data_IF_204279647836
#
_entry.id   IF_204279647836
#
_cell.length_a   1.000
_cell.length_b   1.000
_cell.length_c   1.000
_cell.angle_alpha   90.00
_cell.angle_beta   90.00
_cell.angle_gamma   90.00
#
_symmetry.space_group_name_H-M   'P 1'
#
loop_
_entity.id
_entity.type
_entity.pdbx_description
1 polymer ?
#
# COMPACT_ATOMS: atom_id res chain seq x y z
N UNK A 1 9.09 17.84 8.05
CA UNK A 1 9.38 16.81 7.80
C UNK A 1 10.80 16.82 7.05
N UNK A 2 11.89 15.63 7.72
CA UNK A 2 12.90 15.62 6.98
C UNK A 2 12.91 14.96 5.44
N UNK A 3 13.36 15.09 4.69
CA UNK A 3 12.98 14.73 3.07
C UNK A 3 13.63 13.38 3.64
N UNK A 4 12.14 12.61 3.16
CA UNK A 4 12.48 11.37 3.05
C UNK A 4 13.82 10.63 1.81
N UNK A 5 15.02 10.66 2.87
CA UNK A 5 16.25 9.94 1.71
C UNK A 5 15.69 8.98 0.76
N UNK A 6 16.38 9.00 -0.51
CA UNK A 6 15.97 8.45 -1.56
C UNK A 6 16.02 6.93 -1.27
N UNK A 7 15.24 6.29 -1.57
CA UNK A 7 15.40 4.71 -1.42
C UNK A 7 16.47 4.36 -2.28
N UNK A 8 17.30 3.40 -1.40
CA UNK A 8 18.55 2.45 -2.00
C UNK A 8 17.99 1.55 -3.02
N UNK A 9 18.42 1.26 -4.41
CA UNK A 9 17.97 0.50 -5.29
C UNK A 9 17.62 -0.67 -4.80
N UNK A 10 16.81 -0.92 -5.00
CA UNK A 10 15.84 -2.43 -4.22
C UNK A 10 15.82 -3.12 -5.32
N UNK A 11 16.38 -4.48 -5.68
CA UNK A 11 16.49 -5.74 -6.58
C UNK A 11 15.36 -6.14 -6.19
N UNK A 12 14.05 -6.05 -6.99
CA UNK A 12 13.02 -7.28 -6.80
C UNK A 12 13.18 -8.69 -8.07
N UNK A 13 12.69 -9.99 -7.31
CA UNK A 13 12.87 -10.85 -7.69
C UNK A 13 11.16 -11.77 -7.70
N UNK A 14 11.06 -12.85 -8.83
CA UNK A 14 9.84 -13.77 -8.70
C UNK A 14 10.74 -14.94 -8.55
N UNK A 15 10.46 -15.62 -7.28
CA UNK A 15 10.94 -17.02 -7.49
C UNK A 15 9.82 -17.86 -7.21
N UNK A 16 10.48 -19.14 -8.22
CA UNK A 16 9.00 -20.68 -8.09
C UNK A 16 10.23 -21.20 -7.27
N UNK A 17 9.77 -21.83 -6.36
CA UNK A 17 10.37 -22.74 -5.39
C UNK A 17 9.38 -24.16 -5.12
N UNK A 18 10.19 -25.36 -4.64
CA UNK A 18 9.26 -26.09 -3.69
C UNK A 18 8.43 -25.67 -2.49
N UNK A 19 7.38 -26.40 -2.52
CA UNK A 19 6.69 -26.51 -1.10
C UNK A 19 7.33 -27.12 -0.17
N UNK A 20 8.39 -26.75 0.29
CA UNK A 20 8.70 -27.23 1.68
C UNK A 20 9.25 -26.41 2.77
N UNK A 21 9.63 -26.67 3.58
CA UNK A 21 9.50 -25.97 4.83
C UNK A 21 11.22 -25.43 4.81
N UNK A 22 11.97 -26.17 3.83
CA UNK A 22 13.33 -26.10 3.47
C UNK A 22 13.86 -24.49 2.92
N UNK A 23 12.68 -24.46 1.53
CA UNK A 23 12.79 -23.51 0.93
C UNK A 23 13.00 -22.40 1.39
N UNK A 24 12.28 -21.40 1.84
CA UNK A 24 12.21 -20.38 2.51
C UNK A 24 13.40 -19.99 3.25
N UNK A 25 13.52 -21.35 4.10
CA UNK A 25 14.84 -20.67 4.98
C UNK A 25 16.52 -20.85 3.80
N UNK A 26 16.33 -21.26 2.72
CA UNK A 26 17.31 -21.52 1.76
C UNK A 26 17.33 -20.23 1.47
N UNK A 27 16.46 -19.59 0.41
CA UNK A 27 16.17 -18.90 0.27
C UNK A 27 16.80 -16.99 0.81
N UNK A 28 16.32 -17.20 2.24
CA UNK A 28 16.64 -16.19 2.95
C UNK A 28 18.49 -16.70 3.51
N UNK A 29 18.54 -17.60 3.81
CA UNK A 29 20.13 -17.80 4.22
C UNK A 29 21.21 -17.61 2.53
N UNK A 30 20.71 -18.09 1.56
CA UNK A 30 21.04 -17.10 0.10
C UNK A 30 21.58 -15.57 -0.08
N UNK A 31 20.24 -14.97 0.33
CA UNK A 31 20.28 -13.83 0.43
C UNK A 31 21.15 -13.29 1.53
N UNK A 32 21.33 -13.56 2.74
CA UNK A 32 21.99 -13.23 3.99
C UNK A 32 23.66 -13.45 3.55
N UNK A 33 24.05 -14.39 2.83
CA UNK A 33 25.25 -14.91 2.18
C UNK A 33 26.09 -13.75 1.56
N UNK A 34 25.23 -13.27 0.64
CA UNK A 34 25.48 -11.96 -0.28
C UNK A 34 25.33 -10.53 0.57
N UNK A 35 24.83 -10.64 1.64
CA UNK A 35 24.91 -9.29 2.20
C UNK A 35 23.58 -8.70 2.12
N UNK A 36 22.61 -8.79 1.57
CA UNK A 36 21.11 -8.53 1.36
C UNK A 36 20.39 -8.44 2.41
N UNK A 37 19.80 -7.78 2.19
CA UNK A 37 18.45 -7.07 2.92
C UNK A 37 17.10 -7.32 3.02
N UNK A 38 16.35 -7.84 3.17
CA UNK A 38 14.97 -8.44 2.85
C UNK A 38 14.44 -7.35 3.35
N UNK A 39 13.14 -6.55 2.00
CA UNK A 39 12.62 -5.70 2.25
C UNK A 39 10.90 -5.95 2.12
N UNK A 40 10.87 -6.76 0.99
CA UNK A 40 9.38 -7.67 0.99
C UNK A 40 9.91 -9.21 0.95
N UNK A 41 9.27 -10.58 1.49
CA UNK A 41 8.92 -11.88 1.39
C UNK A 41 7.53 -11.97 1.31
N UNK A 42 6.72 -12.44 0.56
CA UNK A 42 5.25 -12.43 0.22
C UNK A 42 5.18 -13.73 -0.66
N UNK A 43 4.14 -14.70 -0.32
CA UNK A 43 3.59 -15.88 -1.08
C UNK A 43 3.24 -15.10 -2.06
N UNK A 44 2.90 -15.41 -3.43
CA UNK A 44 1.80 -14.71 -4.06
C UNK A 44 1.24 -15.55 -4.63
N UNK A 45 1.44 -16.69 -5.35
CA UNK A 45 0.52 -17.92 -5.38
C UNK A 45 1.16 -19.05 -5.19
N UNK A 46 0.13 -20.58 -5.11
CA UNK A 46 0.46 -21.58 -5.04
C UNK A 46 0.84 -22.12 -7.06
N UNK A 47 1.64 -22.78 -7.24
CA UNK A 47 1.93 -23.45 -8.61
C UNK A 47 1.37 -25.13 -8.71
N UNK A 48 0.65 -25.12 -9.75
CA UNK A 48 0.26 -26.44 -9.96
C UNK A 48 1.83 -27.52 -10.45
N UNK A 49 2.27 -28.42 -9.75
CA UNK A 49 2.72 -29.29 -10.47
C UNK A 49 3.16 -30.61 -9.20
N UNK A 50 4.25 -32.10 -9.58
CA UNK A 50 4.61 -32.45 -8.92
C UNK A 50 5.92 -32.44 -8.86
N UNK A 51 7.03 -31.83 -7.51
CA UNK A 51 6.25 -31.41 -6.85
C UNK A 51 5.55 -30.18 -6.75
N UNK A 52 4.26 -29.59 -5.89
CA UNK A 52 3.92 -28.03 -5.27
C UNK A 52 5.17 -27.35 -5.45
N UNK A 53 4.71 -26.36 -6.38
CA UNK A 53 5.76 -24.94 -5.87
C UNK A 53 4.97 -24.13 -5.32
N UNK A 54 5.47 -22.76 -5.04
CA UNK A 54 5.26 -21.38 -4.71
C UNK A 54 5.86 -20.43 -5.23
N UNK A 55 4.78 -19.50 -5.79
CA UNK A 55 5.92 -18.06 -6.24
C UNK A 55 5.69 -17.01 -5.35
N UNK A 56 6.87 -16.89 -4.83
CA UNK A 56 7.36 -16.00 -4.11
C UNK A 56 7.40 -14.51 -4.95
N UNK A 57 7.23 -13.18 -4.18
CA UNK A 57 7.85 -12.23 -4.27
C UNK A 57 9.20 -11.83 -3.11
N UNK A 58 10.24 -11.70 -3.51
CA UNK A 58 11.22 -10.96 -2.97
C UNK A 58 12.11 -9.67 -3.34
N UNK A 59 11.42 -8.46 -2.42
CA UNK A 59 12.93 -7.48 -2.41
C UNK A 59 13.25 -7.42 -1.57
N UNK A 60 14.57 -7.14 -2.09
CA UNK A 60 16.47 -7.03 -1.40
C UNK A 60 17.02 -5.66 -1.72
N UNK A 61 17.08 -5.38 -0.83
CA UNK A 61 18.71 -4.08 -0.67
C UNK A 61 19.69 -4.69 -0.65
N UNK A 62 21.02 -3.72 -0.43
CA UNK A 62 22.46 -4.22 -0.27
C UNK A 62 23.01 -4.78 -0.81
N UNK A 63 22.62 -5.38 -2.10
CA UNK A 63 22.66 -7.10 -2.95
C UNK A 63 22.35 -6.70 -4.35
N UNK A 64 23.36 -6.92 -5.19
CA UNK A 64 23.18 -6.81 -6.82
C UNK A 64 22.45 -7.64 -7.11
N UNK A 65 21.55 -7.46 -8.46
CA UNK A 65 20.78 -8.60 -8.94
C UNK A 65 21.45 -10.04 -9.47
N UNK A 66 23.16 -9.56 -9.50
CA UNK A 66 23.93 -10.80 -10.29
C UNK A 66 24.45 -11.85 -9.20
N UNK A 67 24.66 -10.87 -8.20
CA UNK A 67 24.91 -11.46 -6.43
C UNK A 67 24.12 -12.43 -5.82
N UNK A 68 22.66 -12.14 -6.31
CA UNK A 68 21.29 -12.88 -6.16
C UNK A 68 20.78 -14.01 -6.77
N UNK A 69 20.81 -13.93 -7.96
CA UNK A 69 20.22 -14.69 -8.75
C UNK A 69 21.46 -16.16 -8.90
N UNK A 70 22.70 -15.77 -8.33
CA UNK A 70 24.01 -16.76 -8.47
C UNK A 70 23.61 -17.22 -7.17
N UNK A 71 23.94 -16.55 -6.15
CA UNK A 71 23.27 -17.40 -4.64
C UNK A 71 22.14 -18.02 -4.16
N UNK A 72 21.05 -17.74 -5.05
CA UNK A 72 19.92 -18.43 -5.35
C UNK A 72 19.44 -19.31 -6.37
N UNK A 73 20.35 -19.90 -7.32
CA UNK A 73 21.14 -20.43 -7.99
C UNK A 73 21.72 -21.73 -7.00
N UNK A 74 22.31 -21.95 -6.32
CA UNK A 74 22.33 -22.46 -5.45
C UNK A 74 21.39 -23.35 -4.42
N UNK A 75 20.32 -22.82 -4.28
CA UNK A 75 19.59 -23.24 -3.56
C UNK A 75 18.58 -24.47 -4.10
N UNK A 76 18.73 -25.74 -3.51
CA UNK A 76 17.86 -26.94 -3.74
C UNK A 76 16.51 -27.22 -4.14
N UNK A 77 15.66 -26.16 -3.91
CA UNK A 77 13.80 -26.14 -3.71
C UNK A 77 13.72 -24.76 -4.95
N UNK A 78 14.51 -24.04 -5.37
CA UNK A 78 14.67 -23.20 -6.51
C UNK A 78 14.43 -23.99 -7.41
N UNK A 79 13.42 -23.66 -8.21
CA UNK A 79 12.92 -23.92 -9.46
C UNK A 79 13.19 -23.17 -10.82
N UNK A 80 13.06 -21.76 -10.40
CA UNK A 80 12.93 -20.75 -11.41
C UNK A 80 13.17 -19.32 -10.49
N UNK A 81 13.77 -18.50 -11.43
CA UNK A 81 13.99 -16.89 -11.08
C UNK A 81 13.48 -15.92 -12.11
N UNK A 82 13.03 -15.08 -11.88
CA UNK A 82 12.68 -13.36 -12.93
C UNK A 82 12.27 -12.34 -12.27
N UNK A 83 13.59 -11.30 -12.55
CA UNK A 83 14.02 -10.24 -12.35
C UNK A 83 12.62 -9.40 -12.52
N UNK A 84 12.01 -8.88 -11.85
CA UNK A 84 10.90 -7.67 -11.76
C UNK A 84 11.47 -6.11 -11.22
N UNK A 85 10.22 -5.11 -10.97
CA UNK A 85 10.34 -4.16 -10.42
C UNK A 85 9.60 -4.25 -8.99
N UNK A 86 10.31 -3.57 -8.23
CA UNK A 86 9.62 -3.55 -6.68
C UNK A 86 8.15 -2.69 -7.16
N UNK A 87 7.55 -3.41 -6.07
CA UNK A 87 5.82 -2.98 -6.86
C UNK A 87 5.89 -1.33 -6.30
N UNK A 88 6.70 -0.93 -5.29
CA UNK A 88 6.94 0.70 -5.22
C UNK A 88 7.43 1.41 -6.48
N UNK A 89 7.70 0.96 -7.30
CA UNK A 89 8.59 0.91 -8.22
C UNK A 89 7.11 1.52 -9.45
N UNK A 90 6.72 0.34 -9.67
CA UNK A 90 5.65 -0.07 -10.52
C UNK A 90 4.49 0.48 -10.36
N UNK A 91 3.68 0.98 -9.20
CA UNK A 91 2.54 1.45 -8.23
C UNK A 91 2.60 2.29 -7.82
N UNK A 92 4.00 2.27 -7.31
CA UNK A 92 3.95 3.94 -5.98
C UNK A 92 3.31 3.67 -4.67
N UNK A 93 2.77 5.25 -4.21
CA UNK A 93 2.12 5.44 -3.26
C UNK A 93 0.56 4.76 -3.20
N UNK A 94 -0.01 4.29 -2.07
CA UNK A 94 -1.25 3.75 -2.48
C UNK A 94 -2.54 4.52 -1.44
N UNK A 95 -3.34 5.25 -1.89
CA UNK A 95 -4.59 5.79 -1.46
C UNK A 95 -5.80 4.87 -1.43
N UNK A 96 -6.24 4.17 -0.09
CA UNK A 96 -7.58 3.38 0.10
C UNK A 96 -8.93 3.93 -0.10
N UNK A 97 -9.61 3.62 -0.30
CA UNK A 97 -11.21 4.21 -0.95
C UNK A 97 -12.09 3.41 0.14
N UNK A 98 -12.81 3.36 1.37
CA UNK A 98 -13.96 2.50 1.85
C UNK A 98 -14.86 3.23 1.84
N UNK A 99 -16.07 2.80 1.56
CA UNK A 99 -17.66 2.82 2.07
C UNK A 99 -18.67 2.69 1.37
N UNK A 100 -19.36 3.52 0.87
CA UNK A 100 -21.11 3.24 0.01
C UNK A 100 -20.41 3.02 -1.41
N UNK A 101 -20.81 2.34 -2.16
CA UNK A 101 -20.34 2.44 -3.51
C UNK A 101 -20.39 3.64 -4.70
N UNK A 102 -21.54 3.80 -4.06
CA UNK A 102 -21.86 5.63 -5.24
C UNK A 102 -21.04 6.86 -4.62
N UNK A 103 -20.45 6.78 -3.38
CA UNK A 103 -19.34 7.80 -2.38
C UNK A 103 -18.15 7.49 -3.27
N UNK A 104 -17.74 6.11 -2.81
CA UNK A 104 -16.50 5.68 -3.06
C UNK A 104 -15.77 5.82 -4.56
N UNK A 105 -16.77 5.37 -5.60
CA UNK A 105 -16.57 5.60 -7.11
C UNK A 105 -16.24 7.42 -7.45
N UNK A 106 -16.95 8.23 -6.79
CA UNK A 106 -16.80 9.66 -6.72
C UNK A 106 -15.31 10.32 -6.20
N UNK A 107 -15.15 9.41 -5.10
CA UNK A 107 -13.60 9.85 -4.46
C UNK A 107 -12.29 8.78 -5.36
N UNK A 108 -13.68 8.13 -6.13
CA UNK A 108 -12.05 7.13 -6.75
C UNK A 108 -11.66 8.21 -7.98
N UNK A 109 -13.01 9.16 -8.63
CA UNK A 109 -12.81 10.27 -10.00
C UNK A 109 -11.72 10.91 -9.71
N UNK A 110 -12.09 11.47 -8.59
CA UNK A 110 -11.40 12.52 -8.13
C UNK A 110 -9.43 12.13 -7.95
N UNK A 111 -9.58 11.12 -7.11
CA UNK A 111 -8.20 10.49 -7.03
C UNK A 111 -7.30 10.12 -8.37
N UNK A 112 -8.23 9.50 -9.06
CA UNK A 112 -7.59 8.89 -10.48
C UNK A 112 -7.26 10.30 -11.21
N UNK A 113 -7.61 11.38 -11.10
CA UNK A 113 -7.85 12.09 -12.41
C UNK A 113 -6.39 13.22 -11.76
N UNK A 114 -6.21 13.09 -10.30
CA UNK A 114 -4.66 13.64 -9.98
C UNK A 114 -3.72 12.79 -10.10
N UNK A 115 -4.19 11.85 -9.70
CA UNK A 115 -3.04 10.63 -9.47
C UNK A 115 -2.57 10.46 -10.79
N UNK A 116 -3.29 10.52 -11.91
CA UNK A 116 -2.52 10.48 -13.49
C UNK A 116 -2.06 11.74 -13.73
N UNK A 117 -2.22 13.28 -13.00
CA UNK A 117 -1.36 13.99 -13.97
C UNK A 117 -0.21 14.01 -12.87
N UNK A 118 -0.21 13.43 -11.47
CA UNK A 118 1.03 13.22 -11.08
C UNK A 118 1.89 11.76 -11.70
N UNK A 119 1.55 10.68 -12.09
CA UNK A 119 2.20 9.79 -12.62
C UNK A 119 2.98 9.99 -13.84
N UNK A 120 2.19 10.93 -14.82
CA UNK A 120 2.64 11.20 -16.41
C UNK A 120 3.87 11.89 -16.21
N UNK A 121 4.11 12.90 -15.01
CA UNK A 121 5.45 12.96 -14.36
C UNK A 121 6.46 12.67 -13.67
N UNK A 122 6.39 11.38 -13.41
CA UNK A 122 7.37 10.38 -12.88
C UNK A 122 6.80 9.81 -11.59
N UNK A 123 5.67 10.29 -11.00
CA UNK A 123 5.76 9.76 -9.83
C UNK A 123 4.33 8.49 -9.70
N UNK A 124 4.46 7.86 -8.95
CA UNK A 124 3.37 6.88 -8.68
C UNK A 124 2.59 6.87 -7.53
N UNK A 125 1.41 6.52 -7.96
CA UNK A 125 0.17 6.78 -7.02
C UNK A 125 -0.62 5.73 -7.33
N UNK A 126 -0.96 4.87 -6.81
CA UNK A 126 -2.67 4.58 -7.41
C UNK A 126 -3.61 4.26 -6.02
N UNK A 127 -4.75 3.98 -6.93
CA UNK A 127 -5.89 4.67 -5.90
C UNK A 127 -6.39 2.71 -6.28
N UNK A 128 -6.57 2.33 -4.90
CA UNK A 128 -7.39 1.28 -5.23
C UNK A 128 -8.73 1.44 -3.54
N UNK A 129 -9.86 0.68 -4.02
CA UNK A 129 -11.02 0.81 -3.73
C UNK A 129 -11.96 -0.39 -3.06
N UNK A 130 -12.76 0.08 -1.86
CA UNK A 130 -13.65 -1.46 -1.86
C UNK A 130 -15.02 -1.13 -1.13
N UNK A 131 -16.18 -1.18 -2.06
CA UNK A 131 -17.40 -0.46 -1.45
C UNK A 131 -17.51 -1.71 -0.09
N UNK A 132 -17.92 -1.15 0.52
CA UNK A 132 -18.46 -2.23 2.22
C UNK A 132 -19.61 -1.38 2.91
N UNK A 133 -20.45 -2.19 3.45
CA UNK A 133 -21.59 -1.14 4.55
C UNK A 133 -21.38 -2.16 5.83
N UNK A 134 -21.85 -1.44 6.73
CA UNK A 134 -22.12 -1.65 8.19
C UNK A 134 -20.43 -1.50 8.99
N UNK A 135 -21.03 -1.39 10.30
CA UNK A 135 -20.03 -0.97 11.39
C UNK A 135 -18.61 -2.19 11.01
N UNK A 136 -19.00 -3.07 11.96
CA UNK A 136 -18.01 -4.20 12.40
C UNK A 136 -16.99 -4.02 10.67
N UNK A 137 -17.98 -4.62 9.25
CA UNK A 137 -17.29 -4.11 8.09
C UNK A 137 -16.12 -3.61 7.76
N UNK A 138 -16.49 -2.29 7.90
CA UNK A 138 -16.08 -0.73 7.69
C UNK A 138 -15.11 -1.12 8.75
N UNK A 139 -14.44 -1.09 9.93
CA UNK A 139 -14.13 -0.62 11.52
C UNK A 139 -12.70 -2.27 11.12
N UNK A 140 -13.30 -3.46 10.79
CA UNK A 140 -12.48 -4.52 10.08
C UNK A 140 -11.37 -4.31 8.96
N UNK A 141 -12.08 -3.26 7.93
CA UNK A 141 -11.22 -2.89 6.68
C UNK A 141 -10.19 -1.47 7.26
N UNK A 142 -10.86 -1.16 7.50
CA UNK A 142 -9.97 0.44 7.97
C UNK A 142 -8.70 0.19 8.76
N UNK A 143 -8.65 -0.89 9.93
CA UNK A 143 -7.79 -1.85 10.81
C UNK A 143 -6.70 -2.20 9.95
N UNK A 144 -7.19 -3.15 8.69
CA UNK A 144 -6.57 -3.93 7.99
C UNK A 144 -5.85 -2.82 6.61
N UNK A 145 -6.16 -1.80 6.80
CA UNK A 145 -5.47 -0.45 6.08
C UNK A 145 -4.20 -0.06 6.05
N UNK A 146 -3.49 -1.13 7.33
CA UNK A 146 -2.26 -0.67 8.41
C UNK A 146 -1.21 -1.39 7.59
N UNK A 147 -1.68 -2.61 7.54
CA UNK A 147 -0.87 -4.09 7.09
C UNK A 147 -1.02 -3.90 5.66
N UNK A 148 -1.42 -2.83 4.93
CA UNK A 148 -1.27 -3.08 3.60
C UNK A 148 -0.34 -2.28 3.37
N UNK A 149 0.75 -3.10 2.51
CA UNK A 149 2.27 -2.36 1.85
C UNK A 149 2.24 -1.29 0.55
N UNK A 150 2.41 -0.07 1.44
CA UNK A 150 2.70 1.32 0.29
C UNK A 150 1.23 2.07 0.54
N UNK A 151 0.45 1.38 1.29
CA UNK A 151 -0.34 2.29 2.07
C UNK A 151 -0.18 3.45 2.42
N UNK A 152 -0.54 5.00 2.18
CA UNK A 152 0.19 6.16 2.60
C UNK A 152 -1.40 6.97 3.28
N UNK A 153 -2.76 6.38 2.61
CA UNK A 153 -3.77 7.38 3.11
C UNK A 153 -4.81 6.57 2.73
N UNK A 154 -6.31 6.91 3.62
CA UNK A 154 -7.30 6.29 3.68
C UNK A 154 -8.08 7.38 3.49
N UNK A 155 -9.29 7.04 2.51
CA UNK A 155 -10.75 8.20 2.27
C UNK A 155 -11.70 7.31 2.84
N UNK A 156 -12.46 7.94 3.91
CA UNK A 156 -13.61 7.12 4.21
C UNK A 156 -15.15 8.04 3.78
N UNK A 157 -15.67 7.10 2.67
CA UNK A 157 -16.41 7.77 2.09
C UNK A 157 -17.92 7.07 2.24
N UNK A 158 -18.82 7.65 3.03
CA UNK A 158 -19.89 7.16 3.66
C UNK A 158 -20.88 8.66 3.80
N UNK A 159 -22.14 8.30 4.28
CA UNK A 159 -23.36 9.60 4.48
C UNK A 159 -23.35 9.58 6.20
N UNK A 160 -22.78 8.21 6.95
CA UNK A 160 -22.81 7.87 8.21
C UNK A 160 -22.00 6.86 8.52
N UNK A 161 -21.66 7.07 9.25
CA UNK A 161 -20.20 6.56 10.07
C UNK A 161 -19.99 6.81 11.59
N UNK A 162 -19.67 5.73 12.09
CA UNK A 162 -19.70 6.54 13.95
C UNK A 162 -19.10 5.13 14.74
N UNK A 163 -18.80 4.72 15.95
CA UNK A 163 -18.84 3.66 16.25
C UNK A 163 -17.48 3.60 16.39
N UNK A 164 -17.27 2.08 16.08
CA UNK A 164 -16.30 1.45 15.92
C UNK A 164 -15.34 2.27 15.02
N UNK A 165 -15.69 2.81 13.98
CA UNK A 165 -14.91 3.12 12.41
C UNK A 165 -14.04 4.18 13.40
N UNK A 166 -14.85 5.04 14.01
CA UNK A 166 -14.31 6.10 14.91
C UNK A 166 -12.79 5.65 15.96
N UNK A 167 -12.77 4.65 16.18
CA UNK A 167 -12.09 3.98 17.04
C UNK A 167 -10.50 3.38 15.78
N UNK A 168 -11.21 2.93 14.82
CA UNK A 168 -10.29 1.98 13.80
C UNK A 168 -9.46 3.42 13.10
N UNK A 169 -9.99 4.25 13.42
CA UNK A 169 -9.59 5.80 12.27
C UNK A 169 -8.26 6.16 12.74
N UNK A 170 -8.51 6.47 14.64
CA UNK A 170 -7.80 6.57 15.29
C UNK A 170 -6.63 6.01 15.46
N UNK A 171 -6.73 4.52 15.61
CA UNK A 171 -5.99 3.38 15.47
C UNK A 171 -4.59 3.65 14.76
N UNK A 172 -5.55 3.71 13.26
CA UNK A 172 -5.02 3.86 12.04
C UNK A 172 -4.10 5.49 11.89
N UNK A 173 -4.58 6.21 12.31
CA UNK A 173 -3.99 7.57 12.86
C UNK A 173 -2.81 7.46 13.20
N UNK A 174 -2.18 6.89 14.43
CA UNK A 174 -1.47 6.54 15.15
C UNK A 174 -0.18 5.90 14.43
N UNK A 175 -0.63 4.73 13.39
CA UNK A 175 0.03 3.88 12.54
C UNK A 175 0.90 4.98 11.64
N UNK A 176 0.44 6.49 11.74
CA UNK A 176 1.09 7.28 10.41
C UNK A 176 0.27 7.63 8.74
N UNK A 177 -1.16 7.04 9.29
CA UNK A 177 -1.69 6.63 7.93
C UNK A 177 -2.92 7.87 7.75
N UNK A 178 -2.53 9.35 7.23
CA UNK A 178 -3.81 9.73 7.27
C UNK A 178 -5.09 9.64 6.92
N UNK A 179 -6.16 9.99 7.60
CA UNK A 179 -7.51 9.54 7.05
C UNK A 179 -8.33 10.78 6.71
N UNK A 180 -9.14 10.73 5.58
CA UNK A 180 -10.06 12.07 5.22
C UNK A 180 -11.24 11.00 5.23
N UNK A 181 -12.50 12.19 5.65
CA UNK A 181 -13.81 11.70 5.24
C UNK A 181 -14.04 12.65 4.50
N UNK A 182 -15.76 11.77 4.09
CA UNK A 182 -16.49 12.69 3.86
C UNK A 182 -17.11 13.30 5.17
N UNK A 183 -17.69 14.76 4.72
CA UNK A 183 -18.94 15.55 5.33
C UNK A 183 -19.92 14.24 5.81
N UNK A 184 -19.92 14.06 6.90
CA UNK A 184 -21.36 12.98 7.33
C UNK A 184 -21.75 12.96 8.22
N UNK A 185 -22.89 11.80 8.38
CA UNK A 185 -23.70 12.19 9.99
C UNK A 185 -22.66 10.72 10.92
N UNK A 186 -22.87 10.86 11.93
CA UNK A 186 -21.92 10.17 12.97
C UNK A 186 -20.41 10.81 13.82
N UNK A 187 -20.13 9.79 14.17
CA UNK A 187 -18.89 10.49 14.81
C UNK A 187 -16.97 10.89 14.35
N UNK A 188 -17.52 9.65 12.54
CA UNK A 188 -15.98 10.14 12.54
C UNK A 188 -15.34 10.96 11.30
N UNK A 189 -16.59 12.18 11.71
CA UNK A 189 -15.98 13.59 10.95
C UNK A 189 -15.02 14.15 11.98
N UNK A 190 -14.75 13.71 13.39
CA UNK A 190 -14.15 14.42 14.40
C UNK A 190 -12.99 13.64 14.65
N UNK A 191 -12.83 12.22 14.02
CA UNK A 191 -11.99 11.25 14.29
C UNK A 191 -10.51 11.23 13.27
N UNK A 192 -10.57 12.43 12.38
CA UNK A 192 -9.92 12.24 10.94
C UNK A 192 -9.49 13.41 10.72
N UNK A 193 -8.32 13.63 9.76
CA UNK A 193 -7.49 14.30 9.66
C UNK A 193 -8.21 15.66 9.11
N UNK A 194 -8.81 14.85 8.34
CA UNK A 194 -10.08 16.49 7.47
C UNK A 194 -11.10 15.73 6.75
N UNK A 195 -11.81 16.91 6.80
CA UNK A 195 -13.26 16.72 6.11
C UNK A 195 -13.37 17.49 5.32
N UNK A 196 -13.94 16.70 4.23
CA UNK A 196 -14.55 17.58 2.75
C UNK A 196 -15.53 16.85 2.06
N UNK A 197 -16.34 17.96 1.90
CA UNK A 197 -18.29 18.07 1.22
C UNK A 197 -18.18 17.37 0.03
N UNK A 198 -16.99 17.67 -0.82
CA UNK A 198 -17.51 17.46 -2.12
C UNK A 198 -16.46 15.86 -2.36
N UNK A 199 -17.04 14.53 -2.57
CA UNK A 199 -16.09 13.75 -2.77
C UNK A 199 -15.20 13.58 -4.32
N UNK A 200 -15.60 14.26 -5.19
CA UNK A 200 -14.54 14.51 -6.39
C UNK A 200 -13.07 15.00 -5.80
N UNK A 201 -13.31 16.36 -4.58
CA UNK A 201 -12.05 17.19 -4.13
C UNK A 201 -11.28 16.50 -3.25
N UNK A 202 -12.70 15.23 -2.35
CA UNK A 202 -11.48 14.68 -1.28
C UNK A 202 -10.68 13.28 -1.97
N UNK A 203 -10.82 13.29 -2.73
CA UNK A 203 -10.15 12.21 -4.11
C UNK A 203 -9.10 12.80 -4.64
N UNK A 204 -9.28 14.18 -5.06
CA UNK A 204 -8.30 15.09 -5.65
C UNK A 204 -7.27 15.62 -3.98
N UNK A 205 -7.81 15.64 -3.28
CA UNK A 205 -7.07 16.22 -1.74
C UNK A 205 -5.81 15.41 -1.14
N UNK A 206 -7.01 14.07 -1.09
CA UNK A 206 -6.10 12.76 -1.10
C UNK A 206 -4.88 12.61 -1.80
N UNK A 207 -4.74 12.48 -3.21
CA UNK A 207 -3.25 12.53 -4.06
C UNK A 207 -2.67 13.20 -3.81
N UNK A 208 -3.21 14.85 -3.51
CA UNK A 208 -2.20 15.77 -3.37
C UNK A 208 -1.86 15.72 -2.17
N UNK A 209 -2.07 15.19 -1.10
CA UNK A 209 -1.48 14.84 0.27
C UNK A 209 -0.39 14.51 0.18
N UNK A 210 -0.30 13.22 -0.62
CA UNK A 210 0.69 12.14 -0.94
C UNK A 210 1.88 12.36 -1.48
N UNK A 211 1.56 13.39 -2.41
CA UNK A 211 2.60 13.50 -3.61
C UNK A 211 3.52 14.84 -3.54
N UNK A 212 4.80 14.11 -3.55
CA UNK A 212 6.06 14.57 -3.21
C UNK A 212 6.26 15.86 -3.87
N UNK A 213 5.37 16.18 -5.29
CA UNK A 213 5.43 17.49 -5.91
C UNK A 213 4.17 18.51 -5.88
N UNK A 214 2.98 18.30 -4.82
CA UNK A 214 2.74 18.81 -4.22
C UNK A 214 2.66 19.81 -3.35
N UNK A 215 2.47 21.22 -3.95
CA UNK A 215 2.42 22.11 -2.01
C UNK A 215 1.44 22.20 -1.68
N UNK A 216 0.81 21.15 -1.51
CA UNK A 216 -0.52 20.88 -0.38
C UNK A 216 0.17 19.90 0.47
N UNK A 217 0.11 20.61 2.11
CA UNK A 217 0.31 20.10 3.26
C UNK A 217 -0.62 19.97 4.10
N UNK A 218 -1.19 18.67 4.62
CA UNK A 218 -2.19 18.25 5.38
C UNK A 218 -2.60 18.95 6.71
N UNK A 219 -1.21 18.70 7.69
CA UNK A 219 -0.89 19.12 8.54
C UNK A 219 -1.26 20.91 9.12
N UNK A 220 -1.44 21.50 7.51
CA UNK A 220 -1.81 22.56 7.73
C UNK A 220 -3.18 23.00 7.47
N UNK A 221 -4.07 22.18 7.14
CA UNK A 221 -5.48 21.84 6.74
C UNK A 221 -5.97 21.10 7.82
N UNK A 222 -5.05 20.52 9.00
CA UNK A 222 -5.95 19.99 9.97
C UNK A 222 -7.23 19.97 10.57
N UNK A 223 -8.40 19.87 10.23
CA UNK A 223 -9.29 20.30 11.50
C UNK A 223 -10.29 21.62 10.90
N UNK A 224 -10.00 21.49 9.32
CA UNK A 224 -10.81 22.26 8.28
C UNK A 224 -12.01 21.54 7.95
N UNK A 225 -12.76 21.72 7.43
CA UNK A 225 -14.04 22.11 6.56
C UNK A 225 -14.27 22.44 5.43
N UNK A 226 -14.13 21.68 4.29
CA UNK A 226 -14.43 21.62 2.72
C UNK A 226 -15.51 21.56 2.38
#
# INVERSE_FOLDING_TARGET
MEKRRPAAPTTALRIDHEESPEATAGIIEAVCRVGGVVRTLATVRQLPGPPPLAEIELEVEAASEQELLAALAEVPQVRATRTTRALATVFGKRIIVIGGGAQVAQVALGAITEADRHNLRGERISVDTIPLVGEEAIAAAVRAVGDLPRAQLLVLAGSLMGGDISVAADELRVLGIPVIALNMAGSVPDHVDLVVSDPVQAGTMAVMTIADTASFDLDQQRGRRY
#
